data_IF_773361810296
#
_entry.id   IF_773361810296
#
_cell.length_a   1.000
_cell.length_b   1.000
_cell.length_c   1.000
_cell.angle_alpha   90.00
_cell.angle_beta   90.00
_cell.angle_gamma   90.00
#
_symmetry.space_group_name_H-M   'P 1'
#
loop_
_entity.id
_entity.type
_entity.pdbx_description
1 polymer ?
#
# COMPACT_ATOMS: atom_id res chain seq x y z
N UNK A 1 -29.56 9.66 8.76
CA UNK A 1 -29.37 7.84 8.76
C UNK A 1 -29.20 7.62 7.07
N UNK A 2 -30.42 8.05 5.92
CA UNK A 2 -29.87 7.23 4.70
C UNK A 2 -28.09 7.80 3.94
N UNK A 3 -27.37 8.97 3.99
CA UNK A 3 -26.07 9.19 4.01
C UNK A 3 -25.04 8.03 5.02
N UNK A 4 -25.56 8.08 5.93
CA UNK A 4 -24.49 6.60 6.58
C UNK A 4 -24.71 5.63 5.76
N UNK A 5 -25.86 4.75 5.90
CA UNK A 5 -26.07 4.02 5.11
C UNK A 5 -25.39 3.69 3.43
N UNK A 6 -25.31 4.80 2.92
CA UNK A 6 -24.88 4.57 2.02
C UNK A 6 -23.14 4.88 1.73
N UNK A 7 -22.83 5.71 2.87
CA UNK A 7 -21.79 5.57 3.24
C UNK A 7 -20.28 3.92 3.36
N UNK A 8 -21.32 3.94 4.09
CA UNK A 8 -21.53 1.98 4.51
C UNK A 8 -21.16 0.81 3.50
N UNK A 9 -22.65 1.01 2.47
CA UNK A 9 -22.30 0.33 1.68
C UNK A 9 -21.28 0.75 0.35
N UNK A 10 -20.86 1.73 0.09
CA UNK A 10 -19.78 2.49 -0.94
C UNK A 10 -19.02 2.09 -0.33
N UNK A 11 -18.39 1.66 1.20
CA UNK A 11 -17.04 1.54 1.76
C UNK A 11 -17.37 0.18 1.78
N UNK A 12 -17.91 -0.77 2.25
CA UNK A 12 -17.80 -1.90 1.62
C UNK A 12 -17.46 -2.78 0.40
N UNK A 13 -18.16 -2.02 -1.11
CA UNK A 13 -17.74 -1.87 -2.73
C UNK A 13 -16.46 -2.02 -2.43
N UNK A 14 -15.84 -0.79 -1.80
CA UNK A 14 -14.42 -0.38 -2.43
C UNK A 14 -13.45 -1.36 -1.36
N UNK A 15 -13.83 -1.64 -0.20
CA UNK A 15 -12.76 -3.37 0.34
C UNK A 15 -12.94 -4.28 -0.50
N UNK A 16 -14.24 -4.60 -0.39
CA UNK A 16 -14.35 -5.87 -1.07
C UNK A 16 -13.59 -6.43 -2.68
N UNK A 17 -13.66 -5.00 -3.31
CA UNK A 17 -12.90 -4.64 -4.67
C UNK A 17 -11.39 -4.59 -4.23
N UNK A 18 -11.12 -4.57 -3.14
CA UNK A 18 -9.57 -3.77 -3.03
C UNK A 18 -8.98 -5.49 -2.61
N UNK A 19 -10.15 -6.62 -1.91
CA UNK A 19 -9.65 -8.02 -1.57
C UNK A 19 -9.68 -8.39 -2.97
N UNK A 20 -10.91 -8.78 -3.85
CA UNK A 20 -10.69 -9.23 -5.16
C UNK A 20 -9.66 -8.79 -5.97
N UNK A 21 -9.30 -7.66 -6.05
CA UNK A 21 -8.11 -7.54 -6.72
C UNK A 21 -7.04 -7.62 -6.71
N UNK A 22 -6.63 -7.91 -5.00
CA UNK A 22 -5.33 -8.53 -4.26
C UNK A 22 -5.43 -9.46 -4.65
N UNK A 23 -6.11 -10.72 -4.83
CA UNK A 23 -6.38 -11.90 -5.62
C UNK A 23 -6.15 -12.50 -6.57
N UNK A 24 -6.81 -11.49 -7.32
CA UNK A 24 -7.09 -12.19 -8.68
C UNK A 24 -6.75 -11.28 -9.76
N UNK A 25 -5.99 -10.07 -9.43
CA UNK A 25 -5.66 -8.97 -10.04
C UNK A 25 -6.62 -7.82 -10.92
N UNK A 26 -5.91 -6.85 -11.31
CA UNK A 26 -6.75 -5.56 -12.12
C UNK A 26 -7.47 -5.62 -12.87
N UNK A 27 -6.78 -6.66 -13.77
CA UNK A 27 -7.69 -7.24 -15.30
C UNK A 27 -8.78 -8.11 -15.22
N UNK A 28 -9.22 -9.09 -14.13
CA UNK A 28 -9.60 -10.30 -13.69
C UNK A 28 -11.10 -9.56 -13.24
N UNK A 29 -10.64 -8.27 -12.96
CA UNK A 29 -11.94 -8.08 -11.54
C UNK A 29 -12.75 -7.21 -12.44
N UNK A 30 -14.20 -7.89 -13.26
CA UNK A 30 -14.98 -6.89 -14.01
C UNK A 30 -15.78 -6.40 -12.72
N UNK A 31 -16.78 -5.22 -13.32
CA UNK A 31 -18.08 -4.39 -12.75
C UNK A 31 -19.37 -5.72 -12.38
N UNK A 32 -19.17 -6.30 -13.31
CA UNK A 32 -20.36 -8.11 -13.51
C UNK A 32 -19.49 -8.98 -11.86
N UNK A 33 -18.44 -9.07 -11.53
CA UNK A 33 -18.35 -9.81 -10.67
C UNK A 33 -18.52 -9.24 -9.08
N UNK A 34 -17.64 -7.84 -9.58
CA UNK A 34 -17.98 -6.33 -8.21
C UNK A 34 -19.70 -6.83 -7.35
N UNK A 35 -20.33 -6.62 -8.40
CA UNK A 35 -21.65 -6.08 -7.89
C UNK A 35 -21.98 -7.58 -7.72
N UNK A 36 -21.88 -8.65 -8.25
CA UNK A 36 -21.99 -9.89 -7.66
C UNK A 36 -21.42 -10.02 -5.98
N UNK A 37 -20.69 -9.91 -6.04
CA UNK A 37 -19.90 -10.24 -4.44
C UNK A 37 -20.67 -9.27 -3.56
N UNK A 38 -20.75 -8.14 -3.96
CA UNK A 38 -20.77 -7.41 -3.27
C UNK A 38 -22.72 -6.95 -2.99
N UNK A 39 -23.18 -7.61 -3.62
CA UNK A 39 -24.62 -7.75 -3.86
C UNK A 39 -25.60 -6.36 -4.07
N UNK A 40 -25.15 -5.81 -4.81
CA UNK A 40 -25.50 -4.12 -5.27
C UNK A 40 -25.96 -4.58 -6.31
N UNK A 41 -26.64 -4.11 -6.87
CA UNK A 41 -27.58 -3.61 -8.10
C UNK A 41 -26.35 -3.43 -9.14
N UNK A 42 -26.89 -3.57 -10.45
CA UNK A 42 -25.30 -2.77 -11.57
C UNK A 42 -25.93 -0.94 -11.36
N UNK A 43 -27.32 -0.80 -11.20
CA UNK A 43 -27.13 0.62 -11.37
C UNK A 43 -27.38 1.32 -10.14
N UNK A 44 -26.89 0.98 -8.44
CA UNK A 44 -26.35 0.92 -7.60
C UNK A 44 -24.72 1.74 -7.75
N UNK A 45 -24.14 0.57 -8.30
CA UNK A 45 -22.68 0.91 -8.76
C UNK A 45 -22.13 2.07 -9.60
N UNK A 46 -23.27 2.17 -10.90
CA UNK A 46 -22.70 3.25 -11.65
C UNK A 46 -23.51 4.49 -11.08
N UNK A 47 -24.00 4.83 -9.76
CA UNK A 47 -24.97 5.92 -9.12
C UNK A 47 -23.30 6.14 -8.06
N UNK A 48 -22.92 5.31 -7.64
CA UNK A 48 -21.72 5.32 -6.65
C UNK A 48 -20.46 5.56 -7.23
N UNK A 49 -20.15 5.25 -8.53
CA UNK A 49 -18.92 5.18 -8.72
C UNK A 49 -18.46 5.78 -9.86
N UNK A 50 -19.52 5.79 -11.18
CA UNK A 50 -19.58 6.11 -12.56
C UNK A 50 -18.78 5.60 -13.32
N UNK A 51 -18.02 4.61 -12.86
CA UNK A 51 -17.33 3.50 -13.96
C UNK A 51 -16.54 2.86 -12.95
N UNK A 52 -16.16 1.84 -13.70
CA UNK A 52 -14.76 1.07 -13.06
C UNK A 52 -13.53 1.67 -12.68
N UNK A 53 -13.06 3.04 -13.29
CA UNK A 53 -11.84 4.28 -13.20
C UNK A 53 -11.85 4.33 -11.89
N UNK A 54 -13.00 5.28 -11.94
CA UNK A 54 -13.12 6.29 -10.36
C UNK A 54 -13.28 5.13 -9.55
N UNK A 55 -13.46 3.70 -9.45
CA UNK A 55 -13.76 2.74 -8.32
C UNK A 55 -12.33 2.79 -7.91
N UNK A 56 -11.76 2.39 -8.99
CA UNK A 56 -9.96 1.87 -8.88
C UNK A 56 -9.07 3.08 -8.11
N UNK A 57 -9.47 4.13 -8.60
CA UNK A 57 -8.92 5.18 -7.87
C UNK A 57 -9.67 5.48 -6.46
N UNK A 58 -11.04 5.49 -6.03
CA UNK A 58 -11.10 5.17 -4.94
C UNK A 58 -10.75 3.98 -3.62
N UNK A 59 -10.52 3.17 -4.14
CA UNK A 59 -9.61 1.93 -3.71
C UNK A 59 -8.14 2.37 -3.27
N UNK A 60 -7.27 3.22 -4.61
CA UNK A 60 -6.19 3.36 -4.26
C UNK A 60 -5.78 4.31 -3.13
N UNK A 61 -6.76 5.30 -3.35
CA UNK A 61 -7.23 6.50 -2.73
C UNK A 61 -7.46 6.49 -0.64
N UNK A 62 -8.43 5.13 -0.40
CA UNK A 62 -8.99 4.54 0.95
C UNK A 62 -7.68 3.68 1.42
N UNK A 63 -6.89 2.84 0.41
CA UNK A 63 -5.71 2.43 0.71
C UNK A 63 -4.21 3.07 0.85
N UNK A 64 -4.10 4.01 0.35
CA UNK A 64 -2.77 5.36 0.33
C UNK A 64 -3.02 5.52 1.69
N UNK A 65 -4.27 6.12 2.29
CA UNK A 65 -4.93 6.97 3.52
C UNK A 65 -4.38 5.84 4.63
N UNK A 66 -4.93 4.47 4.71
CA UNK A 66 -4.84 3.99 6.05
C UNK A 66 -3.03 3.43 5.73
N UNK A 67 -2.26 3.43 4.24
CA UNK A 67 -0.87 3.04 5.11
C UNK A 67 -0.61 4.00 5.70
N UNK A 68 -0.92 5.36 5.27
CA UNK A 68 0.24 6.69 5.45
C UNK A 68 -0.29 6.97 6.96
N UNK A 69 -1.78 6.40 7.54
CA UNK A 69 -1.43 6.65 9.09
C UNK A 69 -0.70 5.81 9.52
N UNK A 70 -0.78 4.51 9.24
CA UNK A 70 -0.03 3.55 9.93
C UNK A 70 1.38 4.09 10.00
N UNK A 71 1.93 4.29 9.01
CA UNK A 71 3.29 5.02 8.88
C UNK A 71 3.37 6.01 9.83
N UNK A 72 2.71 6.92 9.96
CA UNK A 72 2.83 8.45 10.45
C UNK A 72 2.69 8.08 12.15
N UNK A 73 1.79 6.83 12.25
CA UNK A 73 1.67 6.14 13.70
C UNK A 73 3.04 5.36 14.08
N UNK A 74 3.64 4.88 13.07
CA UNK A 74 5.21 4.80 13.61
C UNK A 74 6.18 5.80 14.05
N UNK A 75 6.35 6.57 13.33
CA UNK A 75 7.13 7.74 12.90
C UNK A 75 6.93 8.34 13.72
N UNK A 76 5.56 8.54 14.72
CA UNK A 76 5.49 9.97 15.76
C UNK A 76 5.28 8.85 17.08
N UNK A 77 5.69 7.28 17.15
CA UNK A 77 5.09 6.92 18.31
C UNK A 77 6.33 7.24 19.20
N UNK A 78 6.23 7.20 20.79
CA UNK A 78 6.84 7.30 21.67
C UNK A 78 7.41 5.27 21.98
N UNK A 79 6.78 4.59 21.42
CA UNK A 79 6.95 3.39 21.44
C UNK A 79 8.27 2.66 21.42
N UNK A 80 8.91 3.21 19.79
CA UNK A 80 10.13 2.89 19.31
C UNK A 80 11.17 4.25 19.62
N UNK A 81 12.65 3.45 20.17
CA UNK A 81 13.45 4.49 20.68
C UNK A 81 14.04 4.96 19.85
N UNK A 82 14.75 4.37 18.78
CA UNK A 82 15.24 5.11 17.52
C UNK A 82 14.86 5.08 16.40
N UNK A 83 15.44 5.57 15.53
CA UNK A 83 15.01 6.35 14.21
C UNK A 83 14.82 4.30 13.20
N UNK A 84 16.15 3.57 13.81
CA UNK A 84 16.60 2.46 13.73
C UNK A 84 15.21 1.47 13.89
N UNK A 85 14.74 1.49 14.98
CA UNK A 85 13.15 0.70 15.40
C UNK A 85 12.89 0.86 14.64
N UNK A 86 12.04 2.58 14.36
CA UNK A 86 10.62 2.95 13.65
C UNK A 86 11.30 2.32 11.81
N UNK A 87 12.01 2.57 11.42
CA UNK A 87 12.23 2.14 10.04
C UNK A 87 12.30 0.22 9.80
N UNK A 88 12.80 -0.26 11.07
CA UNK A 88 12.18 -1.95 11.15
C UNK A 88 10.97 -2.11 11.04
N UNK A 89 10.21 -1.47 11.86
CA UNK A 89 8.94 -1.43 11.70
C UNK A 89 8.15 -1.19 10.63
N UNK A 90 8.41 -0.11 9.99
CA UNK A 90 7.94 0.19 8.61
C UNK A 90 8.09 -0.35 7.26
N UNK A 91 9.55 -1.08 7.45
CA UNK A 91 10.08 -2.50 7.03
C UNK A 91 8.88 -3.66 6.53
N UNK A 92 8.27 -4.37 8.09
CA UNK A 92 7.71 -5.42 8.91
C UNK A 92 6.50 -5.54 7.80
N UNK A 93 6.31 -4.12 8.19
CA UNK A 93 4.56 -3.26 7.80
C UNK A 93 4.56 -3.43 6.50
N UNK A 94 5.42 -3.44 5.89
CA UNK A 94 5.42 -3.11 4.22
C UNK A 94 5.71 -4.86 3.81
N UNK A 95 6.75 -4.75 4.21
CA UNK A 95 6.65 -6.75 3.53
C UNK A 95 6.57 -7.62 4.20
N UNK A 96 5.01 -7.55 4.04
CA UNK A 96 3.80 -9.13 5.09
C UNK A 96 2.79 -9.36 3.75
N UNK A 97 2.66 -10.57 3.97
CA UNK A 97 1.27 -11.40 3.15
C UNK A 97 0.11 -10.66 2.70
N UNK A 98 -0.20 -10.02 4.27
CA UNK A 98 -1.41 -9.02 3.97
C UNK A 98 -0.98 -7.83 4.24
N UNK A 99 0.11 -7.22 3.87
CA UNK A 99 -0.21 -5.93 3.75
C UNK A 99 -0.71 -5.24 2.96
N UNK A 100 -0.64 -4.10 3.23
CA UNK A 100 -1.50 -2.67 2.38
C UNK A 100 -1.40 -2.55 1.45
N UNK A 101 -0.09 -2.55 1.23
CA UNK A 101 0.87 -2.19 0.53
C UNK A 101 0.71 -2.90 -1.11
N UNK A 102 0.42 -3.95 -0.98
CA UNK A 102 0.49 -5.32 -1.77
C UNK A 102 -0.46 -4.80 -2.98
N UNK A 103 -1.91 -4.20 -2.48
CA UNK A 103 -2.33 -3.74 -3.53
C UNK A 103 -1.70 -2.33 -4.30
N UNK A 104 -1.14 -1.89 -3.60
CA UNK A 104 -0.88 -0.66 -4.59
C UNK A 104 0.84 -0.86 -4.98
N UNK A 105 1.03 -1.94 -4.77
CA UNK A 105 2.33 -2.44 -5.47
C UNK A 105 2.12 -2.97 -6.99
N UNK A 106 0.98 -4.13 -6.62
CA UNK A 106 0.55 -4.55 -7.65
C UNK A 106 0.28 -3.43 -8.83
N UNK A 107 -0.88 -2.46 -8.09
CA UNK A 107 -1.40 -0.73 -9.49
C UNK A 107 -0.24 -0.41 -10.20
N UNK A 108 0.86 -0.70 -9.10
CA UNK A 108 1.86 0.38 -10.14
C UNK A 108 2.56 -0.92 -11.34
N UNK A 109 2.37 -2.09 -11.46
CA UNK A 109 2.86 -2.85 -12.28
C UNK A 109 1.80 -3.46 -13.35
N UNK A 110 0.52 -3.45 -12.48
CA UNK A 110 -0.96 -4.18 -14.04
C UNK A 110 -1.37 -2.62 -14.36
N UNK A 111 -1.48 -1.53 -13.93
CA UNK A 111 -2.61 -0.40 -14.08
C UNK A 111 -2.12 0.35 -15.42
N UNK A 112 -0.72 0.89 -15.18
CA UNK A 112 0.05 2.23 -15.68
C UNK A 112 -0.64 2.70 -17.74
N UNK A 113 -1.45 1.47 -17.95
CA UNK A 113 -1.54 2.08 -19.27
C UNK A 113 -3.24 2.35 -19.38
N UNK A 114 -3.68 1.44 -18.09
CA UNK A 114 -5.27 1.39 -18.28
C UNK A 114 -5.60 2.21 -17.43
N UNK A 115 -5.34 2.52 -16.07
CA UNK A 115 -5.44 3.61 -15.07
C UNK A 115 -4.84 4.35 -14.75
N UNK A 116 -4.52 5.27 -15.72
CA UNK A 116 -3.46 6.11 -15.05
C UNK A 116 -3.24 7.08 -14.57
N UNK A 117 -4.23 7.43 -13.91
CA UNK A 117 -4.61 8.23 -12.97
C UNK A 117 -4.32 7.61 -11.62
N UNK A 118 -5.17 6.45 -11.81
CA UNK A 118 -4.39 5.32 -10.53
C UNK A 118 -3.14 5.11 -10.11
N UNK A 119 -2.91 4.72 -10.99
CA UNK A 119 -1.41 4.60 -11.56
C UNK A 119 -0.20 5.42 -10.50
N UNK A 120 -0.74 6.78 -10.72
CA UNK A 120 -0.11 7.91 -10.49
C UNK A 120 -0.15 8.15 -9.16
N UNK A 121 -1.36 7.89 -8.57
CA UNK A 121 -1.87 8.04 -7.01
C UNK A 121 -0.97 6.63 -6.05
N UNK A 122 -0.82 5.33 -6.73
CA UNK A 122 -0.05 4.51 -6.03
C UNK A 122 1.27 5.20 -6.02
N UNK A 123 1.98 5.39 -7.25
CA UNK A 123 3.54 5.81 -7.39
C UNK A 123 3.64 6.73 -6.34
N UNK A 124 2.32 8.40 -5.89
CA UNK A 124 2.54 9.30 -5.44
C UNK A 124 3.02 8.46 -3.84
N UNK A 125 2.06 7.46 -3.63
CA UNK A 125 2.24 7.40 -2.26
C UNK A 125 3.87 6.84 -2.02
N UNK A 126 4.53 6.03 -3.19
CA UNK A 126 5.91 5.71 -2.81
C UNK A 126 6.76 6.69 -3.01
N UNK A 127 6.62 7.64 -3.79
CA UNK A 127 7.13 9.06 -3.58
C UNK A 127 7.54 9.84 -1.91
N UNK A 128 6.18 9.66 -1.38
CA UNK A 128 6.00 10.24 -0.37
C UNK A 128 6.43 9.10 0.78
N UNK A 129 6.28 7.82 0.43
CA UNK A 129 6.97 7.23 1.93
C UNK A 129 8.68 7.29 2.17
N UNK A 130 8.99 7.77 0.54
CA UNK A 130 10.61 7.80 0.08
C UNK A 130 10.99 9.45 1.10
N UNK A 131 10.23 10.28 0.80
CA UNK A 131 10.11 11.69 1.99
C UNK A 131 10.05 10.93 3.32
N UNK A 132 8.91 10.50 3.93
CA UNK A 132 8.98 10.38 5.12
C UNK A 132 10.13 9.77 6.11
N UNK A 133 10.60 8.46 5.11
CA UNK A 133 12.10 8.06 5.07
C UNK A 133 13.36 8.55 5.13
N UNK A 134 13.29 9.38 4.64
CA UNK A 134 14.00 10.19 4.05
C UNK A 134 14.43 11.36 5.84
N UNK A 135 13.19 11.85 5.92
CA UNK A 135 13.01 12.81 6.94
C UNK A 135 13.43 11.93 8.20
N UNK A 136 13.07 10.34 8.87
CA UNK A 136 13.74 10.12 9.64
C UNK A 136 14.95 9.76 9.90
N UNK A 137 15.52 9.44 8.36
CA UNK A 137 17.28 9.43 8.61
C UNK A 137 18.02 10.77 9.00
N UNK A 138 17.62 11.76 8.56
CA UNK A 138 18.03 12.91 8.15
C UNK A 138 18.83 13.43 9.44
N UNK A 139 20.34 13.15 9.79
CA UNK A 139 21.01 13.76 10.68
C UNK A 139 21.59 15.12 10.90
N UNK A 140 21.47 15.72 9.02
CA UNK A 140 22.27 17.07 9.31
C UNK A 140 23.19 17.16 7.99
N UNK A 141 23.23 15.64 7.14
CA UNK A 141 24.19 15.11 5.75
C UNK A 141 23.41 14.90 5.09
N UNK A 142 23.46 15.61 3.69
CA UNK A 142 22.09 15.70 2.54
C UNK A 142 22.37 14.78 1.65
N UNK A 143 23.07 13.83 0.95
CA UNK A 143 23.45 12.85 0.04
C UNK A 143 23.36 11.68 0.38
N UNK A 144 24.12 11.05 1.49
CA UNK A 144 23.67 9.21 1.99
C UNK A 144 22.57 9.73 2.37
N UNK A 145 22.43 10.04 3.36
CA UNK A 145 20.72 9.86 3.78
C UNK A 145 19.67 9.53 2.59
N UNK A 146 19.59 10.34 1.74
CA UNK A 146 18.70 10.17 0.52
C UNK A 146 19.12 8.95 -0.47
N UNK A 147 20.36 8.52 -0.70
CA UNK A 147 20.89 7.60 -1.00
C UNK A 147 20.00 6.28 -0.04
N UNK A 148 19.82 6.16 1.33
CA UNK A 148 20.20 5.11 2.18
C UNK A 148 18.27 5.21 2.25
N UNK A 149 17.94 6.32 1.92
CA UNK A 149 15.72 6.03 2.37
C UNK A 149 15.69 5.78 0.77
N UNK A 150 16.52 5.93 -0.14
CA UNK A 150 16.19 4.94 -1.97
C UNK A 150 16.21 3.43 -1.50
N UNK A 151 17.36 2.70 -0.47
CA UNK A 151 17.82 1.98 -0.32
C UNK A 151 17.01 1.02 0.27
N UNK A 152 16.21 1.78 1.23
CA UNK A 152 15.06 1.39 2.20
C UNK A 152 13.51 0.91 1.79
N UNK A 153 13.64 1.82 1.23
CA UNK A 153 12.17 1.90 -0.12
C UNK A 153 12.72 0.18 -1.09
N UNK A 154 13.25 0.19 -1.63
CA UNK A 154 13.85 -0.91 -2.58
C UNK A 154 14.01 -2.13 -1.83
N UNK A 155 14.76 -1.94 -0.62
CA UNK A 155 14.38 -3.42 0.48
C UNK A 155 12.74 -3.82 0.39
N UNK A 156 12.23 -2.91 1.17
CA UNK A 156 10.46 -3.22 1.27
C UNK A 156 9.83 -3.09 -0.13
N UNK A 157 10.32 -2.89 -1.36
CA UNK A 157 9.91 -3.78 -2.84
C UNK A 157 10.21 -5.74 -2.66
N UNK A 158 11.55 -5.07 -2.61
CA UNK A 158 12.33 -6.85 -2.69
C UNK A 158 11.67 -7.75 -1.86
N UNK A 159 11.42 -7.75 -0.52
CA UNK A 159 11.19 -8.40 0.42
C UNK A 159 9.63 -8.56 0.79
N UNK A 160 8.84 -7.86 -0.21
CA UNK A 160 7.34 -7.88 -0.35
C UNK A 160 7.19 -8.96 -1.90
N UNK A 161 8.47 -8.62 -2.66
CA UNK A 161 8.15 -9.77 -3.81
C UNK A 161 8.53 -11.39 -3.36
N UNK A 162 9.72 -11.30 -2.30
CA UNK A 162 10.26 -12.46 -1.76
C UNK A 162 9.38 -13.02 -1.24
N UNK A 163 8.59 -12.30 -0.82
CA UNK A 163 7.25 -13.21 0.77
C UNK A 163 6.17 -13.54 -0.01
N UNK A 164 5.92 -12.65 -1.53
CA UNK A 164 5.35 -13.67 -2.18
C UNK A 164 5.35 -14.77 -3.10
N UNK A 165 6.91 -14.60 -3.59
CA UNK A 165 7.02 -15.75 -3.92
C UNK A 165 7.68 -17.04 -3.42
N UNK A 166 8.13 -16.97 -2.09
CA UNK A 166 8.26 -18.09 -1.48
C UNK A 166 7.70 -18.60 -0.04
N UNK A 167 6.43 -17.34 0.30
CA UNK A 167 6.04 -17.61 1.03
C UNK A 167 6.49 -17.81 2.70
N UNK A 168 8.04 -17.11 2.79
CA UNK A 168 8.41 -17.31 3.59
C UNK A 168 9.18 -15.85 4.60
N UNK A 169 8.35 -16.10 5.99
CA UNK A 169 8.72 -14.69 6.62
C UNK A 169 9.98 -14.57 7.05
N UNK A 170 10.56 -15.99 7.48
CA UNK A 170 12.12 -16.06 8.36
C UNK A 170 12.84 -15.80 7.42
N UNK A 171 12.62 -15.89 6.00
CA UNK A 171 13.95 -15.61 4.96
C UNK A 171 13.64 -14.15 5.13
N UNK A 172 12.44 -13.06 5.09
CA UNK A 172 12.76 -12.21 4.91
C UNK A 172 13.26 -11.27 6.68
N UNK A 173 12.56 -12.04 7.42
CA UNK A 173 13.14 -11.22 8.71
C UNK A 173 15.01 -11.61 9.20
N UNK A 174 15.33 -12.62 8.15
CA UNK A 174 17.05 -12.70 8.58
C UNK A 174 17.45 -12.31 7.41
N UNK A 175 16.80 -11.46 5.99
CA UNK A 175 17.12 -10.34 5.47
C UNK A 175 17.19 -9.20 5.94
N UNK A 176 16.66 -8.58 6.42
CA UNK A 176 16.03 -7.79 7.39
C UNK A 176 17.00 -7.25 8.47
N UNK A 177 17.17 -8.13 9.35
CA UNK A 177 18.42 -8.46 10.01
C UNK A 177 19.33 -8.21 9.76
N UNK A 178 20.01 -8.96 8.46
CA UNK A 178 21.47 -8.14 7.73
C UNK A 178 21.63 -6.87 7.32
N UNK A 179 20.96 -6.44 6.88
CA UNK A 179 20.84 -5.26 6.26
C UNK A 179 20.65 -3.99 7.39
N UNK A 180 20.23 -4.06 8.67
CA UNK A 180 20.11 -2.99 9.27
C UNK A 180 21.37 -3.95 10.21
N UNK A 181 22.12 -4.24 10.06
CA UNK A 181 23.44 -4.87 10.74
C UNK A 181 24.36 -4.08 10.18
N UNK A 182 24.72 -4.23 8.87
CA UNK A 182 25.57 -3.75 7.68
C UNK A 182 25.18 -2.20 7.84
N UNK A 183 24.11 -1.58 7.96
CA UNK A 183 23.70 -0.03 8.40
C UNK A 183 24.07 0.56 9.04
N UNK A 184 24.55 -0.01 10.27
CA UNK A 184 25.02 0.51 11.41
C UNK A 184 26.58 0.54 12.04
#
# INVERSE_FOLDING_TARGET
MRNLETSSKKLHVVQTTIQFITIHGFHHVGVDLIVKETQIAKGTFYNYFHSKERLIEMCIAFQKSLLKEKVLSIIYSNHYRTPIDKLKEIVVFHANLNSLYNFLLKAIFEIKLLYPQAYRMAVEYRKWLLHEIFDLIFSGETREAKFDAHMVVNLIDGLLLQVLSSNSLEERDAVMEQFFKISV
#
